data_IF_120111102158
#
_entry.id   IF_120111102158
#
_cell.length_a   1.000
_cell.length_b   1.000
_cell.length_c   1.000
_cell.angle_alpha   90.00
_cell.angle_beta   90.00
_cell.angle_gamma   90.00
#
_symmetry.space_group_name_H-M   'P 1'
#
loop_
_entity.id
_entity.type
_entity.pdbx_description
1 polymer ?
#
# COMPACT_ATOMS: atom_id res chain seq x y z
N UNK A 1 -30.79 27.51 -8.01
CA UNK A 1 -29.37 27.17 -9.19
C UNK A 1 -29.54 25.91 -9.46
N UNK A 2 -29.53 25.08 -10.93
CA UNK A 2 -29.44 23.88 -10.80
C UNK A 2 -27.85 23.10 -10.25
N UNK A 3 -28.04 22.11 -9.39
CA UNK A 3 -27.13 21.47 -8.42
C UNK A 3 -25.58 20.52 -9.27
N UNK A 4 -24.83 20.86 -8.50
CA UNK A 4 -23.45 20.55 -9.19
C UNK A 4 -23.52 19.42 -10.01
N UNK A 5 -22.81 19.65 -11.04
CA UNK A 5 -22.87 18.16 -12.45
C UNK A 5 -21.57 17.32 -12.31
N UNK A 6 -20.67 18.03 -11.72
CA UNK A 6 -19.10 17.32 -11.48
C UNK A 6 -18.38 17.50 -10.25
N UNK A 7 -17.38 16.96 -9.59
CA UNK A 7 -16.82 16.82 -8.57
C UNK A 7 -15.99 18.63 -7.90
N UNK A 8 -15.72 18.82 -9.22
CA UNK A 8 -15.24 20.53 -9.35
C UNK A 8 -16.27 21.74 -9.25
N UNK A 9 -17.52 21.25 -9.90
CA UNK A 9 -18.19 22.12 -9.22
C UNK A 9 -18.93 22.16 -8.03
N UNK A 10 -19.02 20.85 -7.37
CA UNK A 10 -18.71 20.37 -5.70
C UNK A 10 -18.10 20.93 -5.24
N UNK A 11 -16.62 21.42 -5.45
CA UNK A 11 -15.90 21.66 -4.44
C UNK A 11 -15.98 23.17 -3.93
N UNK A 12 -16.02 24.30 -5.69
CA UNK A 12 -16.02 25.32 -6.13
C UNK A 12 -17.69 25.66 -5.15
N UNK A 13 -18.17 25.24 -4.95
CA UNK A 13 -19.80 25.22 -4.32
C UNK A 13 -19.67 24.89 -2.81
N UNK A 14 -18.62 23.94 -2.17
CA UNK A 14 -18.28 23.95 -0.92
C UNK A 14 -17.65 24.79 -0.29
N UNK A 15 -16.49 25.24 -1.20
CA UNK A 15 -15.74 26.64 -0.75
C UNK A 15 -16.42 27.64 -0.54
N UNK A 16 -17.14 28.30 -1.64
CA UNK A 16 -18.18 29.32 -1.84
C UNK A 16 -18.87 29.39 -0.82
N UNK A 17 -19.82 28.43 -0.52
CA UNK A 17 -20.66 28.29 0.97
C UNK A 17 -20.43 28.04 2.03
N UNK A 18 -18.49 27.61 2.87
CA UNK A 18 -18.63 26.98 3.46
C UNK A 18 -18.78 28.06 5.02
N UNK A 19 -18.71 29.38 5.36
CA UNK A 19 -19.48 30.15 6.19
C UNK A 19 -20.73 30.15 6.26
N UNK A 20 -21.50 29.95 5.27
CA UNK A 20 -23.28 29.99 5.66
C UNK A 20 -23.46 28.35 6.02
N UNK A 21 -22.49 27.42 6.06
CA UNK A 21 -23.31 26.21 6.22
C UNK A 21 -23.71 26.03 7.89
N UNK A 22 -24.54 25.32 8.11
CA UNK A 22 -24.38 25.21 9.59
C UNK A 22 -23.19 24.37 10.38
N UNK A 23 -22.86 24.19 11.46
CA UNK A 23 -21.69 23.80 12.25
C UNK A 23 -21.80 22.11 11.85
N UNK A 24 -22.88 21.13 12.20
CA UNK A 24 -23.04 20.24 11.10
C UNK A 24 -22.64 19.85 9.79
N UNK A 25 -23.34 20.65 8.86
CA UNK A 25 -22.89 20.74 7.66
C UNK A 25 -21.58 20.76 7.03
N UNK A 26 -20.78 21.96 7.79
CA UNK A 26 -19.25 22.57 8.06
C UNK A 26 -18.30 20.94 7.86
N UNK A 27 -19.27 20.40 8.99
CA UNK A 27 -18.16 19.13 9.19
C UNK A 27 -18.23 18.00 8.13
N UNK A 28 -19.59 17.90 7.51
CA UNK A 28 -19.72 17.16 6.10
C UNK A 28 -18.71 17.86 5.44
N UNK A 29 -19.36 19.19 5.09
CA UNK A 29 -18.15 19.81 3.84
C UNK A 29 -16.77 19.57 3.76
N UNK A 30 -16.12 19.63 5.19
CA UNK A 30 -14.73 19.08 5.19
C UNK A 30 -14.65 18.06 5.36
N UNK A 31 -15.06 17.11 5.31
CA UNK A 31 -14.86 15.57 5.23
C UNK A 31 -14.99 15.32 3.47
N UNK A 32 -16.14 15.88 3.07
CA UNK A 32 -15.45 15.91 1.21
C UNK A 32 -15.04 16.56 0.84
N UNK A 33 -14.32 17.67 1.02
CA UNK A 33 -12.86 18.70 0.63
C UNK A 33 -11.67 18.27 0.95
N UNK A 34 -11.72 17.58 2.61
CA UNK A 34 -10.54 16.68 2.91
C UNK A 34 -10.41 15.12 2.06
N UNK A 35 -11.33 14.58 2.09
CA UNK A 35 -11.16 13.33 1.36
C UNK A 35 -12.08 13.07 0.61
N UNK A 36 -12.27 13.31 -0.13
CA UNK A 36 -13.12 13.29 -1.37
C UNK A 36 -13.44 11.48 -1.67
N UNK A 37 -12.02 11.27 -2.21
CA UNK A 37 -11.90 9.56 -2.35
C UNK A 37 -12.20 8.80 -1.61
N UNK A 38 -12.02 8.83 -0.06
CA UNK A 38 -12.97 8.53 0.70
C UNK A 38 -14.62 8.33 0.91
N UNK A 39 -14.86 9.33 0.82
CA UNK A 39 -16.79 9.37 1.04
C UNK A 39 -17.01 9.00 -0.63
N UNK A 40 -16.18 8.65 -1.43
CA UNK A 40 -16.51 8.00 -2.42
C UNK A 40 -17.27 6.47 -2.32
N UNK A 41 -16.87 5.98 -1.52
CA UNK A 41 -16.79 4.46 -1.11
C UNK A 41 -17.64 4.14 0.20
N UNK A 42 -18.10 5.57 0.81
CA UNK A 42 -18.69 4.96 2.10
C UNK A 42 -20.12 5.10 1.97
N UNK A 43 -21.11 4.29 2.80
CA UNK A 43 -22.38 4.53 3.11
C UNK A 43 -22.47 5.62 3.77
N UNK A 44 -23.94 6.23 3.47
CA UNK A 44 -24.36 7.35 4.54
C UNK A 44 -24.34 6.95 5.65
N UNK A 45 -24.06 6.47 6.45
CA UNK A 45 -23.58 5.84 7.80
C UNK A 45 -22.41 5.78 7.77
N UNK A 46 -21.65 5.62 7.24
CA UNK A 46 -19.95 5.96 7.42
C UNK A 46 -19.70 6.95 7.36
N UNK A 47 -20.37 7.81 6.13
CA UNK A 47 -19.78 9.24 6.11
C UNK A 47 -20.06 9.57 7.46
N UNK A 48 -21.69 9.44 7.93
CA UNK A 48 -21.92 10.70 8.94
C UNK A 48 -21.20 10.10 9.90
N UNK A 49 -20.70 8.61 10.25
CA UNK A 49 -19.82 8.61 11.28
C UNK A 49 -18.44 9.32 11.04
N UNK A 50 -17.88 9.53 10.43
CA UNK A 50 -16.92 10.31 9.47
C UNK A 50 -16.66 11.43 9.91
N UNK A 51 -17.51 12.56 9.74
CA UNK A 51 -18.25 13.51 10.19
C UNK A 51 -18.70 13.62 11.48
N UNK A 52 -18.87 13.24 11.99
CA UNK A 52 -19.69 12.93 13.50
C UNK A 52 -20.72 13.93 13.40
N UNK A 53 -21.81 13.06 12.99
CA UNK A 53 -23.40 14.01 12.16
C UNK A 53 -24.11 12.86 12.40
N UNK A 54 -25.30 12.95 12.55
CA UNK A 54 -26.83 11.98 11.89
C UNK A 54 -26.71 11.92 10.80
N UNK A 55 -26.95 10.52 9.83
CA UNK A 55 -27.61 10.54 8.61
C UNK A 55 -28.67 11.28 7.62
N UNK A 56 -29.22 11.69 8.61
CA UNK A 56 -30.01 12.91 8.46
C UNK A 56 -29.73 13.85 7.98
N UNK A 57 -28.40 14.41 8.49
CA UNK A 57 -27.83 15.28 8.16
C UNK A 57 -27.26 15.41 7.03
N UNK A 58 -26.65 14.40 6.67
CA UNK A 58 -25.75 14.22 5.66
C UNK A 58 -26.84 14.03 3.97
N UNK A 59 -28.39 13.30 4.43
CA UNK A 59 -29.34 13.43 2.92
C UNK A 59 -29.67 15.26 3.13
N UNK A 60 -29.92 15.75 4.32
CA UNK A 60 -30.26 16.65 4.30
C UNK A 60 -29.35 18.27 3.87
N UNK A 61 -28.26 17.54 3.58
CA UNK A 61 -26.83 18.43 3.29
C UNK A 61 -26.70 18.45 1.54
N UNK A 62 -26.48 16.74 1.03
CA UNK A 62 -26.79 16.70 -0.21
C UNK A 62 -28.02 17.51 -0.94
N UNK A 63 -29.29 17.26 -0.02
CA UNK A 63 -30.47 18.30 -0.97
C UNK A 63 -30.22 19.59 -0.63
N UNK A 64 -29.57 20.42 0.03
CA UNK A 64 -29.42 21.91 -0.20
C UNK A 64 -28.41 22.35 -0.69
N UNK A 65 -27.78 21.27 -1.63
CA UNK A 65 -26.65 21.51 -3.14
C UNK A 65 -27.18 21.15 -4.27
N UNK A 66 -29.17 20.83 -4.33
CA UNK A 66 -29.51 21.12 -5.34
C UNK A 66 -29.56 19.43 -5.56
N UNK A 67 -29.10 18.77 -5.05
CA UNK A 67 -29.08 16.95 -5.20
C UNK A 67 -30.04 16.15 -5.10
N UNK A 68 -30.38 15.37 -5.52
CA UNK A 68 -31.46 13.96 -5.38
C UNK A 68 -31.20 13.44 -3.67
N UNK A 69 -30.11 13.19 -2.84
CA UNK A 69 -29.81 13.10 -2.01
C UNK A 69 -28.34 12.41 -1.88
N UNK A 70 -27.96 11.92 -0.99
CA UNK A 70 -26.98 11.17 -0.70
C UNK A 70 -26.57 10.32 -2.10
N UNK A 71 -26.72 8.91 -2.46
CA UNK A 71 -26.66 8.81 -4.05
C UNK A 71 -26.06 9.56 -5.19
N UNK A 72 -26.27 10.81 -5.17
CA UNK A 72 -25.68 11.79 -5.66
C UNK A 72 -24.16 12.09 -5.48
N UNK A 73 -24.67 12.29 -4.38
CA UNK A 73 -23.53 13.19 -3.67
C UNK A 73 -22.33 12.46 -4.23
N UNK A 74 -22.66 10.67 -3.31
CA UNK A 74 -21.27 9.67 -3.61
C UNK A 74 -21.15 9.63 -5.05
N UNK A 75 -21.72 9.72 -6.31
CA UNK A 75 -21.63 9.50 -7.55
C UNK A 75 -20.65 10.82 -7.67
N UNK A 76 -20.73 11.79 -7.43
CA UNK A 76 -19.95 12.86 -7.88
C UNK A 76 -18.57 12.63 -6.84
N UNK A 77 -18.40 12.35 -5.88
CA UNK A 77 -17.26 11.84 -5.39
C UNK A 77 -16.40 10.87 -6.17
N UNK A 78 -17.41 9.44 -6.75
CA UNK A 78 -17.25 8.53 -7.48
C UNK A 78 -16.39 8.75 -9.44
N UNK A 79 -17.27 9.97 -9.32
CA UNK A 79 -16.62 10.59 -10.45
C UNK A 79 -15.23 11.09 -10.32
N UNK A 80 -15.25 11.76 -9.46
CA UNK A 80 -13.60 12.24 -9.45
C UNK A 80 -12.73 11.32 -9.56
N UNK A 81 -12.98 10.50 -8.75
CA UNK A 81 -12.64 9.38 -9.07
C UNK A 81 -11.89 8.52 -10.12
N UNK A 82 -13.23 8.38 -10.90
CA UNK A 82 -12.85 8.15 -12.52
C UNK A 82 -11.83 9.25 -13.14
N UNK A 83 -11.81 10.40 -13.16
CA UNK A 83 -11.67 11.50 -13.30
C UNK A 83 -10.05 11.49 -13.36
N UNK A 84 -9.80 11.53 -11.87
CA UNK A 84 -7.93 11.36 -11.17
C UNK A 84 -7.59 10.31 -11.89
N UNK A 85 -8.39 9.12 -12.46
CA UNK A 85 -7.95 7.99 -13.00
C UNK A 85 -7.68 7.70 -13.85
N UNK A 86 -7.76 8.72 -15.12
CA UNK A 86 -7.70 8.87 -16.52
C UNK A 86 -5.90 9.21 -16.27
N UNK A 87 -5.24 8.36 -16.62
CA UNK A 87 -3.52 8.56 -17.08
C UNK A 87 -3.61 10.02 -17.99
N UNK A 88 -4.40 10.03 -18.64
CA UNK A 88 -4.06 11.12 -19.93
C UNK A 88 -4.12 12.70 -19.01
N UNK A 89 -4.81 12.75 -18.38
CA UNK A 89 -5.52 13.81 -17.68
C UNK A 89 -4.14 14.08 -17.06
N UNK A 90 -3.82 13.45 -16.27
CA UNK A 90 -3.07 13.65 -15.19
C UNK A 90 -1.23 13.84 -16.15
N UNK A 91 -1.73 13.22 -17.21
CA UNK A 91 -0.20 13.59 -18.19
C UNK A 91 -0.27 14.98 -18.70
N UNK A 92 -1.68 15.44 -18.95
CA UNK A 92 -1.58 17.34 -19.53
C UNK A 92 -1.46 18.05 -18.32
N UNK A 93 -1.93 17.53 -17.09
CA UNK A 93 -1.40 18.41 -15.64
C UNK A 93 0.15 18.21 -15.42
N UNK A 94 1.36 17.66 -16.40
CA UNK A 94 2.52 18.04 -16.17
C UNK A 94 2.95 19.37 -16.91
N UNK A 95 2.80 19.58 -18.20
CA UNK A 95 2.65 20.85 -18.60
C UNK A 95 2.61 22.35 -18.00
N UNK A 96 1.50 22.06 -16.92
CA UNK A 96 0.86 22.93 -16.20
C UNK A 96 1.86 23.23 -14.66
N UNK A 97 2.73 22.13 -14.61
CA UNK A 97 3.50 21.66 -13.15
C UNK A 97 4.96 22.53 -13.59
N UNK A 98 5.45 22.05 -14.88
CA UNK A 98 6.59 22.27 -15.28
C UNK A 98 6.58 23.88 -15.42
N UNK A 99 5.83 24.76 -16.06
CA UNK A 99 5.56 26.05 -15.91
C UNK A 99 5.45 27.02 -14.64
N UNK A 100 4.66 26.38 -13.75
CA UNK A 100 3.89 27.23 -12.86
C UNK A 100 4.95 27.21 -11.50
N UNK A 101 5.21 25.92 -11.18
CA UNK A 101 6.19 25.82 -9.82
C UNK A 101 8.01 25.71 -9.57
N UNK A 102 8.33 26.39 -10.77
CA UNK A 102 9.92 25.95 -10.80
C UNK A 102 10.34 24.67 -10.19
N UNK A 103 11.42 24.58 -10.78
CA UNK A 103 12.76 23.76 -9.98
C UNK A 103 12.62 22.54 -11.21
N UNK A 104 13.57 21.45 -10.93
CA UNK A 104 13.56 20.16 -11.80
C UNK A 104 12.58 19.35 -11.28
N UNK A 105 12.38 18.27 -11.90
CA UNK A 105 11.49 17.16 -12.23
C UNK A 105 12.12 16.37 -10.98
N UNK A 106 13.60 15.87 -11.38
CA UNK A 106 13.90 15.08 -10.29
C UNK A 106 14.17 15.71 -8.97
N UNK A 107 14.13 17.25 -8.44
CA UNK A 107 13.42 17.25 -6.99
C UNK A 107 12.53 17.01 -6.57
N UNK A 108 11.43 17.30 -7.18
CA UNK A 108 10.36 16.89 -6.83
C UNK A 108 9.93 15.77 -6.72
N UNK A 109 10.22 14.64 -7.77
CA UNK A 109 9.73 13.68 -7.30
C UNK A 109 11.00 12.90 -5.92
N UNK A 110 12.31 13.59 -5.75
CA UNK A 110 13.28 13.38 -4.63
C UNK A 110 11.99 13.84 -3.27
N UNK A 111 11.89 15.30 -3.34
CA UNK A 111 10.69 15.88 -2.07
C UNK A 111 9.46 14.42 -1.91
N UNK A 112 8.90 14.73 -2.94
CA UNK A 112 7.44 13.46 -2.49
C UNK A 112 8.36 12.17 -2.32
N UNK A 113 8.86 11.41 -2.41
CA UNK A 113 9.56 10.30 -2.10
C UNK A 113 10.19 10.04 -0.58
N UNK A 114 10.79 11.86 -0.75
CA UNK A 114 11.17 11.82 1.06
C UNK A 114 10.06 11.43 1.91
N UNK A 115 8.99 12.41 1.50
CA UNK A 115 7.79 13.16 2.18
C UNK A 115 6.83 11.57 2.41
N UNK A 116 6.63 10.90 1.26
CA UNK A 116 5.83 9.77 1.45
C UNK A 116 6.13 8.78 2.50
N UNK A 117 7.75 8.43 2.86
CA UNK A 117 8.37 7.61 3.20
C UNK A 117 8.35 8.26 5.11
N UNK A 118 8.68 9.64 5.33
CA UNK A 118 8.05 10.18 5.95
C UNK A 118 7.00 10.05 6.66
N UNK A 119 6.11 9.96 6.25
CA UNK A 119 4.42 9.74 6.19
C UNK A 119 4.21 8.82 6.90
N UNK A 120 4.45 7.65 5.84
CA UNK A 120 4.45 6.23 6.14
C UNK A 120 4.67 6.09 7.34
N UNK A 121 5.87 5.67 7.62
CA UNK A 121 6.38 5.46 8.84
C UNK A 121 6.15 6.39 9.97
N UNK A 122 5.31 7.18 10.05
CA UNK A 122 4.71 8.10 11.17
C UNK A 122 3.83 8.00 11.87
N UNK A 123 2.76 7.06 10.49
CA UNK A 123 1.10 6.55 10.55
C UNK A 123 1.47 5.21 10.60
N UNK A 124 2.78 4.57 11.98
CA UNK A 124 2.56 3.40 11.61
C UNK A 124 2.68 3.30 13.85
N UNK A 125 1.40 2.49 13.82
CA UNK A 125 1.30 2.55 14.89
C UNK A 125 2.26 1.19 15.67
N UNK A 126 2.24 1.36 16.78
CA UNK A 126 3.70 0.50 17.16
C UNK A 126 3.47 -0.89 17.67
N UNK A 127 1.80 -0.74 18.25
CA UNK A 127 1.01 -1.92 18.49
C UNK A 127 1.00 -3.01 17.63
N UNK A 128 0.65 -2.49 16.39
CA UNK A 128 -0.39 -2.69 15.08
C UNK A 128 1.37 -3.44 14.43
N UNK A 129 2.13 -2.41 14.44
CA UNK A 129 3.15 -3.34 13.96
C UNK A 129 3.87 -4.61 15.00
N UNK A 130 4.10 -4.41 16.32
CA UNK A 130 4.74 -5.61 16.84
C UNK A 130 4.00 -6.99 16.59
N UNK A 131 2.77 -6.79 16.74
CA UNK A 131 1.45 -7.48 16.00
C UNK A 131 1.69 -8.22 14.68
N UNK A 132 1.84 -7.72 14.06
CA UNK A 132 1.81 -7.75 12.51
C UNK A 132 3.14 -9.09 12.19
N UNK A 133 4.51 -8.33 12.68
CA UNK A 133 5.70 -9.05 12.81
C UNK A 133 5.17 -10.16 13.67
N UNK A 134 5.03 -10.81 15.18
CA UNK A 134 4.51 -11.41 15.72
C UNK A 134 4.04 -12.85 14.72
N UNK A 135 3.18 -11.95 14.10
CA UNK A 135 1.41 -13.21 12.69
C UNK A 135 2.49 -13.73 11.44
N UNK A 136 3.58 -12.81 11.41
CA UNK A 136 4.77 -12.54 10.09
C UNK A 136 5.03 -13.93 10.90
N UNK A 137 6.28 -13.96 11.41
CA UNK A 137 7.02 -14.70 12.26
C UNK A 137 6.39 -16.34 12.65
N UNK A 138 5.54 -16.40 13.17
CA UNK A 138 5.01 -17.55 13.77
C UNK A 138 4.01 -18.45 12.74
N UNK A 139 3.35 -17.61 11.40
CA UNK A 139 2.67 -18.63 10.73
C UNK A 139 3.29 -19.46 10.21
N UNK A 140 2.50 -20.60 9.74
CA UNK A 140 2.72 -21.29 9.24
C UNK A 140 3.07 -21.30 7.60
N UNK A 141 2.34 -20.69 7.24
CA UNK A 141 2.72 -20.19 5.81
C UNK A 141 2.62 -18.57 5.59
N UNK A 142 3.27 -17.93 4.54
CA UNK A 142 2.73 -16.25 4.65
C UNK A 142 2.70 -16.38 2.61
N UNK A 143 1.54 -15.89 2.16
CA UNK A 143 0.78 -15.43 1.15
C UNK A 143 1.22 -14.19 1.20
N UNK A 144 1.35 -14.07 -0.08
CA UNK A 144 2.02 -12.39 -0.36
C UNK A 144 0.90 -12.30 -1.93
N UNK A 145 0.05 -11.47 -1.75
CA UNK A 145 -0.25 -10.71 -2.75
C UNK A 145 -0.19 -9.18 -3.44
N UNK A 146 -0.15 -9.29 -5.05
CA UNK A 146 -0.78 -7.37 -5.33
C UNK A 146 -0.49 -7.45 -6.67
N UNK A 147 -1.16 -7.22 -7.22
CA UNK A 147 -1.26 -6.66 -8.68
C UNK A 147 -1.14 -5.38 -9.38
N UNK A 148 -0.59 -5.45 -10.76
CA UNK A 148 -0.37 -4.11 -11.16
C UNK A 148 0.80 -3.52 -10.64
N UNK A 149 1.01 -2.40 -10.53
CA UNK A 149 1.89 -1.92 -10.01
C UNK A 149 2.25 -2.30 -8.41
N UNK A 150 1.28 -2.92 -7.52
CA UNK A 150 1.63 -3.57 -6.37
C UNK A 150 2.58 -4.64 -6.34
N UNK A 151 2.31 -5.26 -7.74
CA UNK A 151 3.44 -6.93 -8.11
C UNK A 151 4.44 -6.77 -7.78
N UNK A 152 5.66 -5.12 -8.01
CA UNK A 152 7.00 -5.59 -7.56
C UNK A 152 7.05 -5.22 -6.24
N UNK A 153 6.22 -4.71 -5.38
CA UNK A 153 6.49 -4.74 -3.48
C UNK A 153 6.21 -5.83 -3.32
N UNK A 154 5.15 -6.29 -3.77
CA UNK A 154 4.92 -8.02 -3.11
C UNK A 154 5.88 -9.15 -3.61
N UNK A 155 5.94 -8.90 -4.62
CA UNK A 155 7.52 -10.15 -5.28
C UNK A 155 8.07 -9.57 -4.48
N UNK A 156 9.31 -8.40 -4.07
CA UNK A 156 9.82 -8.11 -3.34
C UNK A 156 9.95 -8.71 -1.58
N UNK A 157 8.79 -8.24 -1.78
CA UNK A 157 8.01 -8.89 -0.01
C UNK A 157 8.44 -10.20 0.39
N UNK A 158 7.62 -11.14 -0.83
CA UNK A 158 8.26 -12.49 -0.71
C UNK A 158 9.73 -12.91 -0.71
N UNK A 159 10.43 -12.08 -1.69
CA UNK A 159 11.25 -12.53 -1.58
C UNK A 159 12.26 -12.64 -0.72
N UNK A 160 12.24 -11.18 -0.09
CA UNK A 160 12.45 -10.99 1.57
C UNK A 160 12.60 -11.81 2.48
N UNK A 161 11.53 -12.09 2.71
CA UNK A 161 10.77 -13.18 3.45
C UNK A 161 11.20 -14.61 3.14
N UNK A 162 11.12 -14.81 2.27
CA UNK A 162 12.16 -16.25 2.10
C UNK A 162 13.10 -16.36 1.91
N UNK A 163 14.08 -15.78 2.37
CA UNK A 163 15.74 -15.22 2.63
C UNK A 163 15.85 -15.61 4.31
N UNK A 164 14.36 -15.55 4.88
CA UNK A 164 14.65 -15.63 6.15
C UNK A 164 13.51 -16.81 7.02
N UNK A 165 13.07 -17.04 6.25
CA UNK A 165 11.93 -17.98 6.76
C UNK A 165 11.51 -18.86 5.42
N UNK A 166 11.50 -20.43 6.02
CA UNK A 166 10.27 -21.09 4.81
C UNK A 166 8.93 -20.76 5.10
N UNK A 167 8.41 -20.80 3.88
CA UNK A 167 6.62 -21.13 3.74
C UNK A 167 6.58 -19.92 2.93
N UNK A 168 6.70 -19.13 2.88
CA UNK A 168 6.42 -18.09 1.45
C UNK A 168 6.43 -18.26 0.26
N UNK A 169 4.93 -17.65 0.02
CA UNK A 169 4.36 -17.95 -1.50
C UNK A 169 3.79 -16.72 -2.03
N UNK A 170 4.38 -16.50 -3.33
CA UNK A 170 3.68 -15.18 -4.49
C UNK A 170 2.71 -15.79 -4.67
N UNK A 171 1.33 -15.10 -4.89
CA UNK A 171 0.32 -15.47 -5.39
C UNK A 171 -0.12 -14.72 -6.99
N UNK A 172 -0.41 -15.40 -7.48
CA UNK A 172 -0.24 -14.20 -8.97
C UNK A 172 0.89 -14.08 -10.09
N UNK A 173 1.90 -15.14 -9.67
CA UNK A 173 3.04 -15.22 -10.66
C UNK A 173 3.29 -16.32 -11.32
N UNK A 174 3.02 -17.84 -10.77
CA UNK A 174 3.65 -19.08 -11.31
C UNK A 174 2.56 -19.77 -12.00
N UNK A 175 2.96 -20.76 -11.98
CA UNK A 175 1.76 -21.67 -12.88
C UNK A 175 0.64 -22.16 -12.64
N UNK A 176 0.67 -22.29 -11.23
CA UNK A 176 -0.99 -22.71 -10.61
C UNK A 176 -1.38 -21.25 -10.34
N UNK A 177 -3.05 -21.40 -10.55
CA UNK A 177 -4.07 -20.85 -10.85
C UNK A 177 -3.90 -20.23 -9.15
N UNK A 178 -4.66 -18.88 -9.27
CA UNK A 178 -5.15 -18.52 -7.20
C UNK A 178 -6.35 -19.47 -6.99
N UNK A 179 -7.10 -20.50 -7.52
CA UNK A 179 -7.92 -20.96 -6.80
C UNK A 179 -7.19 -22.24 -6.55
N UNK A 180 -6.09 -22.88 -7.56
CA UNK A 180 -5.65 -23.75 -6.46
C UNK A 180 -4.47 -23.64 -5.07
N UNK A 181 -4.08 -22.35 -5.34
CA UNK A 181 -3.53 -21.89 -3.86
C UNK A 181 -4.68 -21.79 -3.05
N UNK A 182 -5.43 -21.16 -3.17
CA UNK A 182 -6.38 -20.71 -2.07
C UNK A 182 -7.11 -21.58 -1.96
N UNK A 183 -7.30 -23.01 -2.29
CA UNK A 183 -8.07 -24.07 -1.87
C UNK A 183 -7.49 -24.54 -0.66
N UNK A 184 -6.34 -24.27 -0.53
CA UNK A 184 -4.99 -25.10 0.33
C UNK A 184 -5.09 -23.79 1.90
N UNK A 185 -5.53 -22.57 1.81
CA UNK A 185 -5.52 -21.88 2.92
C UNK A 185 -6.17 -21.78 3.88
N UNK A 186 -5.85 -21.78 5.15
CA UNK A 186 -6.91 -21.92 6.27
C UNK A 186 -6.03 -21.50 7.44
N UNK A 187 -6.48 -21.68 9.06
CA UNK A 187 -5.99 -21.38 10.55
C UNK A 187 -4.43 -21.43 10.22
N UNK A 188 -3.83 -20.79 10.65
CA UNK A 188 -2.39 -20.41 10.77
C UNK A 188 -1.57 -19.70 9.49
N UNK A 189 -2.47 -19.74 8.45
CA UNK A 189 -2.13 -19.02 7.28
C UNK A 189 -2.28 -17.56 7.72
N UNK A 190 -1.09 -16.52 6.95
CA UNK A 190 -1.05 -15.13 6.80
C UNK A 190 -1.06 -15.16 5.23
N UNK A 191 -2.06 -14.05 5.10
CA UNK A 191 -2.20 -13.36 3.95
C UNK A 191 -1.54 -11.93 3.91
N UNK A 192 -0.46 -11.57 3.25
CA UNK A 192 -0.24 -10.09 3.19
C UNK A 192 -1.06 -9.51 1.47
N UNK A 193 -1.92 -8.60 1.24
CA UNK A 193 -2.36 -8.12 0.36
C UNK A 193 -1.71 -6.56 0.15
N UNK A 194 -1.11 -6.43 -0.72
CA UNK A 194 -0.72 -5.04 -1.33
C UNK A 194 -1.55 -4.67 -2.43
N UNK A 195 -2.79 -3.04 -2.41
CA UNK A 195 -3.18 -2.98 -2.98
C UNK A 195 -3.60 -1.53 -2.62
N UNK A 196 -2.75 -0.41 -3.46
CA UNK A 196 -3.85 1.12 -3.89
C UNK A 196 -4.02 1.18 -4.67
N UNK A 197 -5.18 2.38 -4.66
CA UNK A 197 -6.10 3.31 -5.90
C UNK A 197 -5.03 3.20 -7.23
N UNK A 198 -5.52 2.40 -8.66
CA UNK A 198 -7.15 1.84 -8.28
C UNK A 198 -6.92 0.33 -7.43
N UNK A 199 -7.74 -0.21 -6.85
CA UNK A 199 -7.76 -1.48 -6.18
C UNK A 199 -8.27 -2.54 -7.10
N UNK A 200 -7.60 -3.21 -7.46
CA UNK A 200 -7.82 -4.55 -8.16
C UNK A 200 -8.46 -5.47 -7.58
N UNK A 201 -9.27 -5.87 -8.90
CA UNK A 201 -10.69 -6.89 -8.65
C UNK A 201 -9.73 -8.16 -7.70
N UNK A 202 -8.82 -8.55 -8.56
CA UNK A 202 -8.14 -10.10 -7.99
C UNK A 202 -7.22 -9.77 -6.76
N UNK A 203 -7.07 -9.32 -6.69
CA UNK A 203 -6.41 -8.58 -5.47
C UNK A 203 -7.51 -8.63 -4.08
N UNK A 204 -8.73 -7.89 -4.31
CA UNK A 204 -9.41 -8.49 -3.30
C UNK A 204 -9.98 -9.52 -3.45
N UNK A 205 -10.73 -10.18 -4.47
CA UNK A 205 -11.28 -11.48 -4.31
C UNK A 205 -10.07 -12.65 -3.57
N UNK A 206 -9.26 -12.42 -3.72
CA UNK A 206 -7.83 -13.33 -3.11
C UNK A 206 -7.99 -13.31 -1.80
N UNK A 207 -8.03 -11.92 -0.90
CA UNK A 207 -7.98 -11.65 0.06
C UNK A 207 -9.23 -11.67 1.04
N UNK A 208 -10.72 -11.49 0.19
CA UNK A 208 -11.68 -12.52 0.77
C UNK A 208 -11.85 -13.76 0.91
N UNK A 209 -11.41 -14.62 -0.08
CA UNK A 209 -11.38 -15.80 -0.15
C UNK A 209 -10.43 -16.33 1.19
N UNK A 210 -9.10 -15.74 1.70
CA UNK A 210 -8.36 -16.23 2.51
C UNK A 210 -9.00 -16.12 3.72
N UNK A 211 -9.23 -14.39 3.89
CA UNK A 211 -10.15 -14.48 5.11
C UNK A 211 -11.37 -15.10 5.46
N UNK A 212 -11.92 -15.89 4.60
CA UNK A 212 -13.08 -16.52 4.71
C UNK A 212 -12.72 -17.82 4.93
N UNK A 213 -11.49 -18.70 4.97
CA UNK A 213 -10.75 -19.60 5.13
C UNK A 213 -9.97 -19.68 6.33
N UNK A 214 -9.98 -18.83 7.27
CA UNK A 214 -9.57 -18.15 8.59
C UNK A 214 -7.80 -18.13 8.43
N UNK A 215 -7.75 -17.85 7.40
CA UNK A 215 -6.22 -16.77 7.28
C UNK A 215 -6.42 -15.82 7.79
N UNK A 216 -5.37 -15.63 8.64
CA UNK A 216 -4.84 -13.94 9.36
C UNK A 216 -4.64 -13.14 8.14
N UNK A 217 -4.69 -11.30 8.06
CA UNK A 217 -4.91 -10.56 6.80
C UNK A 217 -4.22 -9.72 7.04
N UNK A 218 -3.35 -8.97 6.45
CA UNK A 218 -2.57 -7.94 6.58
C UNK A 218 -2.95 -6.74 5.03
N UNK A 219 -2.93 -5.81 5.29
CA UNK A 219 -3.39 -5.33 4.32
C UNK A 219 -2.74 -3.91 4.32
N UNK A 220 -1.67 -3.90 3.13
CA UNK A 220 -0.65 -2.28 2.95
C UNK A 220 -1.49 -1.75 1.70
N UNK A 221 -2.25 -0.64 2.07
CA UNK A 221 -3.28 -0.29 0.99
C UNK A 221 -3.02 1.65 1.40
N UNK A 222 -3.47 2.59 0.36
CA UNK A 222 -2.89 4.10 0.59
C UNK A 222 -4.34 4.67 1.21
N UNK A 223 -5.15 4.01 1.43
CA UNK A 223 -6.75 5.05 1.92
C UNK A 223 -7.67 4.37 3.03
N UNK A 224 -7.78 4.92 3.99
CA UNK A 224 -8.81 4.65 5.10
C UNK A 224 -10.31 3.70 4.16
N UNK A 225 -10.52 4.41 3.33
CA UNK A 225 -11.65 3.79 2.57
C UNK A 225 -11.20 2.69 1.71
N UNK A 226 -10.20 1.75 1.32
CA UNK A 226 -9.88 0.97 0.60
C UNK A 226 -10.76 -0.41 1.46
N UNK A 227 -11.36 -1.03 0.19
CA UNK A 227 -11.96 -2.31 0.72
C UNK A 227 -11.32 -3.31 1.64
N UNK A 228 -9.91 -3.53 1.03
CA UNK A 228 -9.46 -4.18 2.18
C UNK A 228 -9.21 -3.96 3.75
N UNK A 229 -9.68 -2.30 4.11
CA UNK A 229 -9.46 -2.42 5.40
C UNK A 229 -10.09 -2.39 6.01
N UNK A 230 -11.92 -2.58 5.94
CA UNK A 230 -13.22 -3.31 6.57
C UNK A 230 -12.68 -4.66 7.37
N UNK A 231 -11.37 -5.52 6.42
CA UNK A 231 -12.03 -6.94 7.04
C UNK A 231 -10.55 -7.14 7.27
N UNK A 232 -9.42 -6.61 7.33
CA UNK A 232 -8.13 -6.92 7.49
C UNK A 232 -7.80 -7.07 8.92
N UNK A 233 -6.98 -7.70 9.61
CA UNK A 233 -6.82 -8.29 10.70
C UNK A 233 -5.53 -6.94 11.43
N UNK A 234 -4.73 -6.58 10.01
CA UNK A 234 -3.25 -5.46 10.28
C UNK A 234 -3.69 -4.53 9.26
N UNK A 235 -3.58 -3.13 9.46
CA UNK A 235 -3.64 -2.63 8.41
C UNK A 235 -2.37 -1.22 8.30
N UNK A 236 -1.44 -0.84 7.25
CA UNK A 236 -0.66 -0.11 7.18
C UNK A 236 -1.17 0.53 5.94
N UNK A 237 -0.76 2.07 6.14
CA UNK A 237 -1.13 3.16 5.00
C UNK A 237 -0.22 3.49 4.85
N UNK A 238 0.16 3.57 3.24
CA UNK A 238 1.24 3.62 2.81
C UNK A 238 0.65 5.11 1.91
N UNK A 239 1.95 5.77 2.42
CA UNK A 239 1.82 7.50 1.13
C UNK A 239 2.42 6.88 0.09
N UNK A 240 1.42 7.59 -1.11
CA UNK A 240 2.00 7.23 -2.62
C UNK A 240 1.92 8.36 -3.18
N UNK A 241 1.88 9.35 -2.73
CA UNK A 241 1.92 10.53 -3.64
C UNK A 241 3.07 10.77 -5.08
N UNK A 242 2.67 11.68 -5.76
CA UNK A 242 3.65 11.40 -6.73
C UNK A 242 3.40 12.28 -7.88
N UNK A 243 4.58 12.89 -8.89
CA UNK A 243 4.39 13.82 -9.67
C UNK A 243 3.75 13.17 -10.78
N UNK A 244 2.44 14.01 -11.23
CA UNK A 244 1.53 13.78 -12.21
C UNK A 244 0.78 12.71 -12.11
N UNK A 245 1.34 11.55 -13.65
CA UNK A 245 0.61 10.21 -13.97
C UNK A 245 0.86 9.46 -13.07
N UNK A 246 2.13 9.43 -12.59
CA UNK A 246 2.80 8.55 -11.44
C UNK A 246 2.65 8.40 -10.18
N UNK A 247 2.13 7.46 -9.54
CA UNK A 247 2.69 7.43 -7.79
C UNK A 247 3.23 7.15 -7.41
N UNK A 248 4.06 7.00 -6.75
CA UNK A 248 5.27 6.64 -6.18
C UNK A 248 5.31 5.44 -5.06
N UNK A 249 5.84 4.46 -5.42
CA UNK A 249 6.09 2.82 -4.75
C UNK A 249 7.00 3.14 -3.79
N UNK A 250 7.88 4.25 -3.53
CA UNK A 250 9.42 4.21 -3.18
C UNK A 250 8.58 4.10 -1.13
N UNK A 251 8.27 4.64 -0.58
CA UNK A 251 7.67 4.42 0.44
C UNK A 251 6.58 2.75 0.98
N UNK A 252 6.30 2.48 -0.10
CA UNK A 252 5.17 1.17 0.08
C UNK A 252 6.81 -0.09 0.12
N UNK A 253 7.72 -0.20 -0.79
CA UNK A 253 9.27 -0.85 -0.91
C UNK A 253 9.85 -0.51 0.06
N UNK A 254 10.14 0.96 0.89
CA UNK A 254 10.48 0.79 2.97
C UNK A 254 9.86 0.02 3.41
N UNK A 255 8.73 0.25 3.61
CA UNK A 255 7.90 -0.63 4.32
C UNK A 255 7.66 -1.83 4.05
N UNK A 256 7.79 -2.79 3.20
CA UNK A 256 8.27 -4.07 2.84
C UNK A 256 9.53 -4.24 3.84
N UNK A 257 10.36 -3.48 3.04
CA UNK A 257 12.04 -4.17 3.70
C UNK A 257 12.01 -3.93 5.55
N UNK A 258 11.07 -3.11 5.78
CA UNK A 258 11.24 -2.71 7.47
C UNK A 258 10.23 -3.58 7.88
N UNK A 259 9.36 -4.64 7.18
CA UNK A 259 8.94 -5.90 7.69
C UNK A 259 9.23 -6.93 7.67
N UNK A 260 10.11 -7.09 6.69
CA UNK A 260 11.46 -8.31 6.04
C UNK A 260 12.07 -8.28 7.21
N UNK A 261 12.75 -6.86 7.42
CA UNK A 261 14.10 -6.70 8.92
C UNK A 261 13.88 -7.45 9.52
N UNK A 262 12.42 -6.93 10.43
CA UNK A 262 11.81 -6.96 11.70
C UNK A 262 11.61 -8.22 11.56
N UNK A 263 10.91 -9.05 10.69
CA UNK A 263 10.59 -10.53 11.38
C UNK A 263 11.85 -11.06 10.91
N UNK A 264 12.88 -11.14 10.51
CA UNK A 264 14.38 -11.44 10.24
C UNK A 264 15.22 -11.59 12.03
N UNK A 265 14.65 -9.69 12.77
CA UNK A 265 15.25 -10.15 13.81
C UNK A 265 13.89 -10.79 14.88
N UNK A 266 13.27 -11.10 14.63
CA UNK A 266 12.11 -11.81 15.96
C UNK A 266 12.65 -13.22 15.44
N UNK A 267 12.87 -13.62 14.34
CA UNK A 267 13.13 -15.24 13.90
C UNK A 267 14.57 -15.46 14.57
N UNK A 268 15.35 -14.55 14.68
CA UNK A 268 16.93 -14.46 15.02
C UNK A 268 17.53 -15.89 14.72
N UNK A 269 17.87 -16.85 15.73
CA UNK A 269 18.94 -18.24 15.38
C UNK A 269 18.48 -19.09 13.82
N UNK A 270 16.78 -18.95 13.55
CA UNK A 270 16.31 -19.33 12.61
C UNK A 270 16.57 -18.88 11.20
N UNK A 271 16.56 -17.42 10.76
CA UNK A 271 17.03 -16.15 9.91
C UNK A 271 18.80 -16.67 10.15
N UNK A 272 19.35 -17.13 10.71
CA UNK A 272 20.72 -17.56 10.61
C UNK A 272 21.10 -18.37 9.53
N UNK A 273 20.46 -19.41 10.11
CA UNK A 273 20.50 -20.73 9.88
C UNK A 273 19.74 -20.64 8.42
N UNK A 274 18.62 -20.42 7.83
CA UNK A 274 18.24 -19.66 6.36
C UNK A 274 19.11 -19.41 5.59
N UNK A 275 19.49 -18.33 6.07
CA UNK A 275 20.64 -17.23 5.32
C UNK A 275 22.34 -18.01 5.01
N UNK A 276 22.92 -19.06 6.18
CA UNK A 276 24.18 -19.66 5.90
C UNK A 276 23.46 -20.72 4.74
N UNK A 277 22.57 -21.75 4.69
CA UNK A 277 22.48 -22.14 3.86
C UNK A 277 22.08 -21.88 2.16
N UNK A 278 21.80 -20.36 2.22
CA UNK A 278 21.15 -19.77 1.31
C UNK A 278 22.96 -19.25 0.40
N UNK A 279 23.98 -19.04 1.47
CA UNK A 279 24.87 -18.64 0.77
C UNK A 279 25.83 -19.69 0.65
N UNK A 280 25.77 -21.03 0.89
CA UNK A 280 26.13 -22.13 0.85
C UNK A 280 25.90 -22.43 -0.64
N UNK A 281 24.68 -22.80 -0.96
CA UNK A 281 23.93 -23.10 -2.29
C UNK A 281 24.11 -21.57 -3.42
N UNK A 282 24.31 -20.54 -2.73
CA UNK A 282 24.84 -19.12 -4.04
C UNK A 282 25.82 -19.41 -4.18
N UNK A 283 26.37 -19.92 -3.47
CA UNK A 283 28.47 -20.43 -3.72
C UNK A 283 28.36 -21.69 -4.75
N UNK A 284 27.40 -22.70 -3.99
CA UNK A 284 27.50 -23.95 -4.97
C UNK A 284 27.31 -23.75 -6.66
N UNK A 285 26.18 -22.48 -6.74
CA UNK A 285 25.72 -22.27 -8.15
C UNK A 285 26.32 -21.25 -8.77
N UNK A 286 27.80 -20.70 -8.38
CA UNK A 286 28.32 -19.79 -8.21
C UNK A 286 27.36 -18.21 -9.28
N UNK A 287 26.79 -17.98 -8.02
CA UNK A 287 25.48 -17.20 -8.80
C UNK A 287 26.10 -15.73 -9.19
N UNK A 288 26.88 -15.20 -8.19
CA UNK A 288 27.45 -13.58 -7.93
C UNK A 288 28.99 -14.16 -8.57
N UNK A 289 29.24 -12.89 -9.22
CA UNK A 289 30.45 -12.57 -10.43
C UNK A 289 31.46 -12.14 -8.78
N UNK A 290 32.80 -13.00 -8.80
CA UNK A 290 33.75 -12.35 -7.73
C UNK A 290 34.10 -11.07 -8.07
N UNK A 291 34.00 -10.23 -7.41
CA UNK A 291 34.27 -9.07 -7.77
C UNK A 291 35.98 -8.62 -7.24
N UNK A 292 36.91 -8.04 -8.01
CA UNK A 292 38.50 -7.73 -7.78
C UNK A 292 38.59 -7.44 -6.55
N UNK A 293 37.40 -7.24 -5.73
CA UNK A 293 37.83 -5.94 -4.75
C UNK A 293 37.76 -6.93 -2.97
N UNK A 294 36.89 -7.84 -3.62
CA UNK A 294 37.17 -8.87 -2.27
C UNK A 294 38.16 -10.10 -2.17
N UNK A 295 39.33 -9.73 -1.71
CA UNK A 295 39.86 -11.10 -2.28
C UNK A 295 39.39 -12.74 -1.62
N UNK A 296 39.23 -13.62 -2.19
CA UNK A 296 39.18 -14.55 -1.94
C UNK A 296 39.70 -14.91 -0.66
N UNK A 297 39.11 -15.31 0.57
CA UNK A 297 39.73 -16.00 1.67
C UNK A 297 40.56 -17.13 1.74
N UNK A 298 40.18 -17.66 0.28
CA UNK A 298 41.26 -18.74 -0.37
C UNK A 298 42.27 -17.99 -0.75
N UNK A 299 42.50 -17.09 -1.09
CA UNK A 299 43.62 -16.97 -1.77
C UNK A 299 44.51 -16.05 -0.93
N UNK A 300 43.91 -15.90 0.37
CA UNK A 300 44.48 -15.33 1.52
C UNK A 300 45.43 -16.32 1.98
N UNK A 301 44.57 -17.40 2.03
CA UNK A 301 45.17 -18.48 2.64
C UNK A 301 46.27 -19.42 1.95
N UNK A 302 46.06 -19.51 1.22
CA UNK A 302 47.10 -19.85 -0.45
C UNK A 302 48.42 -18.77 -0.14
N UNK A 303 48.13 -17.60 -0.19
CA UNK A 303 49.03 -16.60 0.14
C UNK A 303 49.73 -16.71 1.60
N UNK A 304 49.18 -16.72 2.04
CA UNK A 304 49.75 -17.34 3.78
C UNK A 304 50.95 -18.28 3.83
N UNK A 305 50.28 -19.74 3.29
CA UNK A 305 51.01 -20.68 3.20
C UNK A 305 52.26 -20.68 1.89
N UNK A 306 52.34 -20.10 1.15
CA UNK A 306 53.75 -19.72 0.33
C UNK A 306 54.37 -19.16 1.06
N UNK A 307 54.13 -17.82 1.70
CA UNK A 307 54.82 -17.33 2.75
C UNK A 307 55.33 -17.91 3.70
N UNK A 308 55.24 -19.33 4.89
CA UNK A 308 55.54 -19.99 5.53
C UNK A 308 56.74 -20.95 5.07
N UNK A 309 57.11 -21.24 3.88
CA UNK A 309 57.81 -22.07 3.18
C UNK A 309 58.89 -21.52 2.72
N UNK A 310 59.47 -20.21 3.23
CA UNK A 310 61.01 -19.81 3.27
C UNK A 310 61.77 -18.87 4.36
#
# INVERSE_FOLDING_TARGET
MPGPRDYKELEDVLRARFESFTPQQRRVAQRLLSDPEGCAFQTVSQLAESADVNESTVVRFATSLDLGGYPDLARLCQQRLRDKAQLVERFNALDYLETVEGGSLLAKVAAYDQANIARTFANVEEEVWKRAVATLSRSRRVLVVGHRKSAAPATLLAYLLGLVRDEVHQLGGGATTLPDTLRRVGPGDVLVALSIHRYVRETLQTFDVARRQGATTIALTDNPSSPLVQHADHVFYVEVAGVAILRSMTAVVSLVQALASAVSTELGADTRASLLLEEELLEEFDVYVATAEEPDERDIERRRATRGSR
#
